data_IF_796300868052
#
_entry.id   IF_796300868052
#
_cell.length_a   1.000
_cell.length_b   1.000
_cell.length_c   1.000
_cell.angle_alpha   90.00
_cell.angle_beta   90.00
_cell.angle_gamma   90.00
#
_symmetry.space_group_name_H-M   'P 1'
#
loop_
_entity.id
_entity.type
_entity.pdbx_description
1 polymer ?
#
# COMPACT_ATOMS: atom_id res chain seq x y z
N UNK A 1 40.26 -49.20 -24.32
CA UNK A 1 39.44 -47.89 -23.91
C UNK A 1 38.98 -47.57 -24.99
N UNK A 2 37.80 -47.31 -24.91
CA UNK A 2 36.90 -47.04 -26.05
C UNK A 2 35.50 -45.57 -25.34
N UNK A 3 36.20 -44.72 -25.79
CA UNK A 3 34.86 -43.58 -25.28
C UNK A 3 34.09 -43.63 -26.06
N UNK A 4 32.71 -43.89 -25.55
CA UNK A 4 31.60 -43.29 -26.25
C UNK A 4 31.36 -41.92 -26.36
N UNK A 5 31.47 -41.71 -27.77
CA UNK A 5 30.84 -39.71 -27.43
C UNK A 5 29.34 -40.16 -27.76
N UNK A 6 28.52 -39.66 -26.65
CA UNK A 6 27.09 -38.90 -26.68
C UNK A 6 27.21 -37.99 -27.72
N UNK A 7 26.30 -38.59 -28.73
CA UNK A 7 25.69 -37.70 -29.83
C UNK A 7 24.58 -37.08 -29.04
N UNK A 8 25.12 -35.74 -28.36
CA UNK A 8 24.00 -34.69 -28.02
C UNK A 8 23.25 -34.33 -29.46
N UNK A 9 21.79 -34.92 -29.50
CA UNK A 9 21.12 -34.52 -31.00
C UNK A 9 20.22 -33.52 -30.55
N UNK A 10 20.64 -32.25 -31.25
CA UNK A 10 19.88 -30.88 -31.38
C UNK A 10 18.16 -30.82 -31.71
N UNK A 11 17.85 -30.79 -30.56
CA UNK A 11 16.58 -30.94 -30.40
C UNK A 11 15.82 -29.62 -31.63
N UNK A 12 15.38 -29.85 -32.99
CA UNK A 12 14.72 -29.54 -34.07
C UNK A 12 13.66 -28.30 -33.21
N UNK A 13 13.60 -26.67 -33.46
CA UNK A 13 13.34 -25.76 -33.20
C UNK A 13 12.06 -26.01 -34.50
N UNK A 14 10.78 -26.81 -34.48
CA UNK A 14 9.54 -27.00 -35.62
C UNK A 14 8.66 -28.01 -35.45
N UNK A 15 8.82 -29.20 -34.40
CA UNK A 15 8.18 -29.80 -34.44
C UNK A 15 7.23 -29.49 -33.08
N UNK A 16 5.85 -29.49 -33.38
CA UNK A 16 4.96 -29.10 -33.10
C UNK A 16 5.08 -30.51 -32.04
N UNK A 17 4.94 -30.45 -30.69
CA UNK A 17 4.96 -31.67 -29.91
C UNK A 17 3.35 -31.52 -29.92
N UNK A 18 3.38 -33.40 -29.41
CA UNK A 18 1.92 -34.01 -29.62
C UNK A 18 0.76 -33.26 -28.59
N UNK A 19 1.42 -33.01 -27.41
CA UNK A 19 0.57 -32.29 -26.28
C UNK A 19 -0.11 -30.88 -26.96
N UNK A 20 1.18 -30.00 -27.82
CA UNK A 20 0.51 -28.67 -28.01
C UNK A 20 -0.29 -29.05 -29.36
N UNK A 21 -0.13 -30.32 -30.27
CA UNK A 21 -1.34 -30.81 -31.53
C UNK A 21 -2.73 -30.93 -30.81
N UNK A 22 -2.56 -31.90 -29.57
CA UNK A 22 -3.83 -32.31 -28.80
C UNK A 22 -4.66 -30.70 -27.94
N UNK A 23 -4.05 -29.73 -27.84
CA UNK A 23 -4.35 -28.46 -27.79
C UNK A 23 -4.88 -27.94 -28.85
N UNK A 24 -4.15 -27.86 -29.88
CA UNK A 24 -4.74 -27.32 -31.10
C UNK A 24 -6.22 -28.14 -31.13
N UNK A 25 -6.39 -28.95 -31.62
CA UNK A 25 -6.97 -29.70 -31.76
C UNK A 25 -8.73 -29.31 -31.14
N UNK A 26 -8.53 -29.38 -29.89
CA UNK A 26 -9.32 -29.01 -29.05
C UNK A 26 -9.64 -27.58 -28.92
N UNK A 27 -8.50 -26.34 -28.95
CA UNK A 27 -9.17 -25.03 -29.64
C UNK A 27 -9.80 -24.74 -30.89
N UNK A 28 -9.47 -25.47 -31.90
CA UNK A 28 -10.11 -25.49 -33.33
C UNK A 28 -11.70 -25.92 -33.14
N UNK A 29 -11.76 -27.75 -32.27
CA UNK A 29 -12.98 -28.45 -32.34
C UNK A 29 -13.74 -27.71 -31.49
N UNK A 30 -13.44 -26.89 -30.53
CA UNK A 30 -14.54 -26.72 -29.63
C UNK A 30 -15.27 -28.12 -28.68
N UNK A 31 -14.36 -29.28 -29.15
CA UNK A 31 -14.77 -30.23 -28.22
C UNK A 31 -13.64 -31.16 -27.65
N UNK A 32 -13.74 -32.28 -26.64
CA UNK A 32 -12.62 -32.45 -25.53
C UNK A 32 -12.10 -34.09 -26.53
N UNK A 33 -10.85 -33.74 -26.94
CA UNK A 33 -10.26 -34.75 -27.53
C UNK A 33 -9.36 -35.55 -26.92
N UNK A 34 -10.07 -35.42 -25.55
CA UNK A 34 -8.73 -36.43 -24.11
C UNK A 34 -8.76 -38.24 -24.74
N UNK A 35 -10.49 -38.14 -25.17
CA UNK A 35 -10.21 -39.71 -25.29
C UNK A 35 -9.63 -40.71 -26.40
N UNK A 36 -9.70 -39.93 -27.46
CA UNK A 36 -9.05 -39.71 -28.78
C UNK A 36 -7.29 -39.79 -28.57
N UNK A 37 -6.59 -39.13 -28.32
CA UNK A 37 -5.35 -38.87 -27.85
C UNK A 37 -4.92 -40.07 -26.64
N UNK A 38 -5.66 -40.30 -25.73
CA UNK A 38 -5.40 -41.78 -24.51
C UNK A 38 -5.62 -42.58 -25.71
N UNK A 39 -6.45 -43.24 -26.40
CA UNK A 39 -6.80 -44.10 -27.25
C UNK A 39 -5.66 -44.49 -28.32
N UNK A 40 -4.95 -43.88 -28.86
CA UNK A 40 -4.04 -43.48 -29.65
C UNK A 40 -3.27 -43.13 -29.99
N UNK A 41 -2.58 -42.14 -28.98
CA UNK A 41 -1.44 -41.56 -29.21
C UNK A 41 -0.63 -41.59 -27.73
N UNK A 42 -1.03 -41.42 -26.76
CA UNK A 42 -0.58 -41.40 -25.85
C UNK A 42 -0.12 -42.83 -25.13
N UNK A 43 0.49 -43.16 -24.18
CA UNK A 43 0.56 -44.38 -23.59
C UNK A 43 -0.24 -44.29 -21.77
N UNK A 44 -0.97 -45.48 -21.22
CA UNK A 44 -1.88 -45.46 -20.61
C UNK A 44 -0.97 -44.68 -19.27
N UNK A 45 0.17 -44.52 -19.49
CA UNK A 45 0.69 -43.50 -18.25
C UNK A 45 0.66 -42.18 -17.70
N UNK A 46 0.01 -41.88 -19.03
CA UNK A 46 -0.10 -40.15 -18.78
C UNK A 46 -1.41 -39.78 -18.55
N UNK A 47 -2.46 -41.13 -18.05
CA UNK A 47 -3.91 -40.34 -18.00
C UNK A 47 -3.84 -39.19 -16.95
N UNK A 48 -3.12 -39.55 -15.69
CA UNK A 48 -2.92 -38.33 -14.83
C UNK A 48 -2.93 -37.27 -15.46
N UNK A 49 -1.66 -37.03 -16.16
CA UNK A 49 -1.42 -35.62 -17.57
C UNK A 49 -2.13 -35.05 -18.36
N UNK A 50 -3.33 -35.85 -18.69
CA UNK A 50 -4.32 -35.50 -19.13
C UNK A 50 -5.47 -34.95 -18.38
N UNK A 51 -5.38 -35.89 -17.12
CA UNK A 51 -7.01 -35.38 -16.33
C UNK A 51 -6.15 -33.87 -15.79
N UNK A 52 -5.06 -33.84 -15.27
CA UNK A 52 -4.22 -32.72 -14.78
C UNK A 52 -5.03 -31.34 -16.28
N UNK A 53 -4.41 -31.80 -17.42
CA UNK A 53 -4.59 -30.73 -18.44
C UNK A 53 -5.91 -30.16 -18.09
N UNK A 54 -6.75 -30.93 -18.34
CA UNK A 54 -8.25 -30.20 -18.38
C UNK A 54 -8.79 -29.84 -17.58
N UNK A 55 -8.36 -30.33 -16.37
CA UNK A 55 -8.68 -29.71 -15.12
C UNK A 55 -8.02 -28.10 -14.78
N UNK A 56 -6.76 -27.84 -15.46
CA UNK A 56 -6.41 -26.84 -15.61
C UNK A 56 -6.68 -25.92 -16.10
N UNK A 57 -7.35 -26.65 -17.69
CA UNK A 57 -7.80 -25.92 -18.51
C UNK A 57 -9.43 -25.25 -18.78
N UNK A 58 -9.85 -26.20 -17.78
CA UNK A 58 -11.89 -26.08 -16.99
C UNK A 58 -11.76 -24.60 -16.38
N UNK A 59 -10.75 -24.78 -15.42
CA UNK A 59 -10.50 -24.15 -14.32
C UNK A 59 -10.15 -22.98 -14.84
N UNK A 60 -8.88 -22.25 -15.56
CA UNK A 60 -8.73 -21.40 -16.42
C UNK A 60 -9.89 -20.37 -17.10
N UNK A 61 -10.81 -21.46 -17.97
CA UNK A 61 -11.78 -21.10 -18.52
C UNK A 61 -13.42 -20.63 -17.78
N UNK A 62 -13.20 -20.96 -16.46
CA UNK A 62 -14.32 -20.48 -15.51
C UNK A 62 -13.97 -19.46 -14.75
N UNK A 63 -12.68 -19.18 -14.37
CA UNK A 63 -12.17 -17.97 -13.72
C UNK A 63 -12.09 -16.87 -14.63
N UNK A 64 -12.03 -16.88 -15.76
CA UNK A 64 -11.50 -15.84 -16.69
C UNK A 64 -12.82 -15.30 -17.59
N UNK A 65 -14.12 -16.71 -17.55
CA UNK A 65 -15.45 -16.33 -17.99
C UNK A 65 -15.66 -15.04 -16.46
N UNK A 66 -15.83 -15.70 -15.37
CA UNK A 66 -16.25 -14.89 -14.09
C UNK A 66 -15.95 -13.67 -14.04
N UNK A 67 -14.79 -13.76 -14.41
CA UNK A 67 -13.57 -12.25 -14.10
C UNK A 67 -13.90 -11.28 -15.47
N UNK A 68 -14.34 -11.79 -16.29
CA UNK A 68 -14.79 -11.23 -17.89
C UNK A 68 -16.51 -10.36 -17.06
N UNK A 69 -17.40 -11.21 -16.93
CA UNK A 69 -18.77 -10.95 -16.08
C UNK A 69 -18.55 -10.03 -15.41
N UNK A 70 -18.00 -9.96 -14.03
CA UNK A 70 -18.00 -9.41 -12.53
C UNK A 70 -16.96 -8.42 -12.60
N UNK A 71 -15.85 -8.53 -13.07
CA UNK A 71 -14.55 -7.83 -12.56
C UNK A 71 -13.96 -7.19 -14.38
N UNK A 72 -14.73 -6.77 -15.45
CA UNK A 72 -14.18 -6.33 -16.67
C UNK A 72 -13.03 -5.32 -16.98
N UNK A 73 -12.97 -4.37 -15.93
CA UNK A 73 -11.64 -3.16 -15.42
C UNK A 73 -10.12 -3.95 -15.23
N UNK A 74 -10.61 -5.42 -14.52
CA UNK A 74 -9.36 -5.86 -14.11
C UNK A 74 -8.59 -6.26 -15.48
N UNK A 75 -6.97 -6.37 -15.21
CA UNK A 75 -6.48 -7.08 -16.42
C UNK A 75 -5.83 -8.17 -16.93
N UNK A 76 -6.27 -8.52 -18.05
CA UNK A 76 -5.93 -9.96 -18.27
C UNK A 76 -4.88 -10.34 -18.43
N UNK A 77 -3.37 -9.59 -18.46
CA UNK A 77 -2.58 -9.73 -18.47
C UNK A 77 -1.76 -11.55 -17.59
N UNK A 78 -2.37 -11.17 -16.12
CA UNK A 78 -2.38 -12.49 -15.55
C UNK A 78 -2.46 -14.00 -16.12
N UNK A 79 -3.67 -14.21 -16.79
CA UNK A 79 -4.34 -15.09 -17.71
C UNK A 79 -3.05 -15.92 -18.65
N UNK A 80 -2.52 -14.77 -19.36
CA UNK A 80 -1.54 -15.12 -20.45
C UNK A 80 -0.32 -15.96 -19.61
N UNK A 81 0.06 -15.57 -18.52
CA UNK A 81 1.32 -16.27 -17.76
C UNK A 81 0.86 -17.91 -17.52
N UNK A 82 -0.82 -18.10 -16.98
CA UNK A 82 -1.63 -19.31 -16.23
C UNK A 82 -1.53 -19.54 -17.94
N UNK A 83 -2.00 -19.60 -18.98
CA UNK A 83 -2.27 -19.75 -20.32
C UNK A 83 -1.05 -20.89 -21.05
N UNK A 84 0.09 -19.73 -20.52
CA UNK A 84 1.67 -20.46 -21.37
C UNK A 84 1.89 -21.77 -20.35
N UNK A 85 2.00 -21.71 -18.98
CA UNK A 85 2.11 -22.78 -18.18
C UNK A 85 1.23 -23.71 -18.47
N UNK A 86 0.08 -24.41 -18.94
CA UNK A 86 -0.60 -24.82 -19.19
C UNK A 86 -0.28 -25.50 -20.47
N UNK A 87 -0.02 -24.61 -21.39
CA UNK A 87 0.62 -25.08 -23.08
C UNK A 87 1.61 -25.79 -22.60
N UNK A 88 2.73 -25.66 -21.92
CA UNK A 88 4.04 -26.21 -21.31
C UNK A 88 3.91 -27.12 -20.70
N UNK A 89 2.59 -27.62 -20.28
CA UNK A 89 2.52 -28.68 -19.25
C UNK A 89 2.94 -28.92 -18.12
N UNK A 90 2.62 -27.65 -17.37
CA UNK A 90 3.13 -27.24 -16.05
C UNK A 90 1.60 -26.92 -15.36
N UNK A 91 1.56 -28.15 -14.81
CA UNK A 91 -0.13 -27.82 -14.29
C UNK A 91 -0.07 -27.86 -12.81
N UNK A 92 1.16 -28.05 -11.82
CA UNK A 92 1.81 -27.58 -10.52
C UNK A 92 1.32 -26.12 -10.58
N UNK A 93 2.31 -25.48 -10.90
CA UNK A 93 2.36 -24.18 -10.56
C UNK A 93 1.04 -23.56 -11.56
N UNK A 94 0.67 -23.91 -12.83
CA UNK A 94 -0.67 -23.44 -13.17
C UNK A 94 -1.57 -23.29 -11.72
N UNK A 95 -2.09 -24.45 -11.86
CA UNK A 95 -2.89 -24.84 -10.72
C UNK A 95 -2.89 -23.77 -9.52
N UNK A 96 -1.99 -23.67 -8.87
CA UNK A 96 -1.35 -22.94 -7.74
C UNK A 96 -1.84 -21.65 -7.94
N UNK A 97 -0.98 -21.17 -9.51
CA UNK A 97 -1.82 -19.58 -9.65
C UNK A 97 -3.08 -19.78 -10.20
N UNK A 98 -4.09 -20.24 -10.63
CA UNK A 98 -4.93 -20.59 -10.73
C UNK A 98 -6.16 -20.23 -9.30
N UNK A 99 -5.40 -20.91 -8.41
CA UNK A 99 -6.06 -20.47 -6.69
C UNK A 99 -5.42 -19.25 -6.56
N UNK A 100 -4.60 -18.85 -6.65
CA UNK A 100 -4.12 -17.13 -6.51
C UNK A 100 -4.89 -16.28 -7.21
N UNK A 101 -5.39 -16.94 -8.51
CA UNK A 101 -6.31 -15.90 -9.21
C UNK A 101 -8.05 -15.84 -8.13
N UNK A 102 -8.34 -17.06 -8.45
CA UNK A 102 -9.49 -16.89 -7.80
C UNK A 102 -9.89 -16.25 -6.32
N UNK A 103 -9.19 -16.62 -5.45
CA UNK A 103 -8.92 -15.68 -3.77
C UNK A 103 -8.94 -13.95 -4.34
N UNK A 104 -8.11 -13.86 -5.39
CA UNK A 104 -7.85 -12.46 -5.79
C UNK A 104 -8.90 -11.98 -6.51
N UNK A 105 -9.63 -12.66 -7.21
CA UNK A 105 -11.03 -11.98 -7.77
C UNK A 105 -12.09 -12.08 -6.71
N UNK A 106 -12.11 -12.74 -5.64
CA UNK A 106 -12.89 -12.91 -5.01
C UNK A 106 -12.83 -12.23 -3.25
N UNK A 107 -11.52 -11.71 -3.36
CA UNK A 107 -11.05 -10.19 -3.05
C UNK A 107 -11.96 -9.10 -3.53
N UNK A 108 -11.32 -8.85 -4.67
CA UNK A 108 -11.78 -7.93 -5.49
C UNK A 108 -12.95 -6.98 -5.64
N UNK A 109 -13.84 -8.34 -5.73
CA UNK A 109 -15.52 -8.24 -5.51
C UNK A 109 -16.01 -7.76 -4.59
N UNK A 110 -15.28 -8.42 -3.04
CA UNK A 110 -15.36 -7.87 -1.72
C UNK A 110 -15.32 -6.04 -1.98
N UNK A 111 -14.35 -5.63 -2.29
CA UNK A 111 -13.84 -4.50 -2.55
C UNK A 111 -14.15 -3.54 -3.43
N UNK A 112 -15.27 -3.89 -4.87
CA UNK A 112 -15.12 -3.40 -5.85
C UNK A 112 -16.33 -2.12 -6.14
N UNK A 113 -16.95 -1.98 -4.65
CA UNK A 113 -18.06 -0.86 -4.96
C UNK A 113 -17.05 0.36 -3.49
N UNK A 114 -15.82 -0.18 -3.10
CA UNK A 114 -15.23 0.83 -2.19
C UNK A 114 -14.00 1.23 -2.73
N UNK A 115 -13.50 1.08 -3.65
CA UNK A 115 -12.36 1.20 -4.79
C UNK A 115 -12.92 2.68 -5.16
N UNK A 116 -13.81 2.78 -5.84
CA UNK A 116 -13.96 4.21 -6.65
C UNK A 116 -14.57 4.96 -5.52
N UNK A 117 -15.20 4.95 -4.53
CA UNK A 117 -15.54 5.51 -3.67
C UNK A 117 -14.34 6.17 -2.71
N UNK A 118 -13.01 5.09 -2.34
CA UNK A 118 -12.15 5.63 -1.59
C UNK A 118 -11.22 6.21 -2.92
N UNK A 119 -11.48 6.29 -3.81
CA UNK A 119 -10.50 6.73 -5.23
C UNK A 119 -11.41 8.47 -5.20
N UNK A 120 -12.38 8.21 -5.16
CA UNK A 120 -13.29 9.98 -5.11
C UNK A 120 -12.93 10.40 -3.67
N UNK A 121 -13.06 10.25 -2.67
CA UNK A 121 -12.60 10.45 -1.15
C UNK A 121 -11.05 11.15 -1.24
N UNK A 122 -10.02 10.24 -1.77
CA UNK A 122 -8.47 10.23 -1.39
C UNK A 122 -8.47 11.33 -2.83
N UNK A 123 -9.04 11.86 -3.97
CA UNK A 123 -8.64 13.04 -4.50
C UNK A 123 -9.12 14.18 -3.93
N UNK A 124 -10.75 14.27 -3.44
CA UNK A 124 -11.15 15.55 -2.89
C UNK A 124 -10.42 16.09 -1.39
N UNK A 125 -9.47 15.10 -1.14
CA UNK A 125 -9.24 15.41 0.00
C UNK A 125 -7.46 15.70 -0.23
N UNK A 126 -7.47 15.98 -1.60
CA UNK A 126 -5.80 15.75 -2.54
C UNK A 126 -4.92 14.86 -1.80
N UNK A 127 -5.41 13.92 -1.30
CA UNK A 127 -4.68 12.75 -0.80
C UNK A 127 -3.69 11.86 -2.26
N UNK A 128 -3.16 11.44 -2.40
CA UNK A 128 -2.31 10.27 -3.64
C UNK A 128 -3.18 9.00 -3.18
N UNK A 129 -3.67 8.66 -4.48
CA UNK A 129 -4.42 6.93 -4.56
C UNK A 129 -3.13 5.83 -4.10
N UNK A 130 -3.38 5.14 -3.15
CA UNK A 130 -2.47 4.46 -2.66
C UNK A 130 -1.74 3.52 -3.60
N UNK A 131 -0.31 3.53 -4.13
CA UNK A 131 0.00 2.63 -4.89
C UNK A 131 -0.13 1.13 -5.15
N UNK A 132 -0.13 0.14 -3.26
CA UNK A 132 -0.67 -0.71 -3.34
C UNK A 132 -1.90 -1.33 -4.25
N UNK A 133 -2.55 -0.48 -3.88
CA UNK A 133 -4.12 -0.84 -4.36
C UNK A 133 -4.32 -0.40 -6.01
N UNK A 134 -3.59 0.26 -6.69
CA UNK A 134 -3.09 0.36 -7.82
C UNK A 134 -1.72 -1.00 -8.55
N UNK A 135 -1.08 -1.14 -8.03
CA UNK A 135 -0.62 -2.32 -8.25
C UNK A 135 -1.46 -3.64 -8.06
N UNK A 136 -2.06 -4.12 -7.11
CA UNK A 136 -2.91 -4.86 -7.13
C UNK A 136 -4.16 -4.98 -8.32
N UNK A 137 -4.44 -4.11 -8.89
CA UNK A 137 -5.07 -4.26 -10.12
C UNK A 137 -4.23 -5.07 -11.03
N UNK A 138 -3.14 -4.58 -11.22
CA UNK A 138 -2.05 -5.67 -11.97
C UNK A 138 -1.94 -7.02 -12.01
N UNK A 139 -1.68 -7.24 -10.91
CA UNK A 139 -1.10 -8.30 -10.10
C UNK A 139 -2.12 -9.23 -9.11
N UNK A 140 -3.84 -9.05 -9.35
CA UNK A 140 -4.84 -9.68 -8.55
C UNK A 140 -4.79 -9.76 -7.30
N UNK A 141 -3.60 -9.01 -6.77
CA UNK A 141 -3.44 -9.51 -5.04
C UNK A 141 -4.15 -8.23 -3.99
N UNK A 142 -5.73 -8.46 -4.00
CA UNK A 142 -6.30 -7.94 -3.34
C UNK A 142 -6.79 -8.60 -1.64
N UNK A 143 -6.09 -9.34 -1.31
CA UNK A 143 -6.43 -9.96 -0.57
C UNK A 143 -5.97 -8.92 1.26
N UNK A 144 -4.82 -8.18 0.97
CA UNK A 144 -4.34 -7.50 2.17
C UNK A 144 -5.17 -6.64 2.76
N UNK A 145 -5.98 -6.31 1.26
CA UNK A 145 -6.63 -4.96 1.59
C UNK A 145 -8.23 -4.96 1.96
N UNK A 146 -8.71 -6.47 1.87
CA UNK A 146 -10.19 -6.82 2.55
C UNK A 146 -10.25 -6.31 3.80
N UNK A 147 -9.36 -6.74 4.71
CA UNK A 147 -9.62 -6.29 6.14
C UNK A 147 -9.09 -4.83 6.67
N UNK A 148 -8.65 -3.82 5.64
CA UNK A 148 -7.67 -2.86 6.26
C UNK A 148 -8.61 -1.64 5.52
N UNK A 149 -9.26 -1.67 4.26
CA UNK A 149 -9.64 -0.96 3.64
C UNK A 149 -10.58 -0.06 4.30
N UNK A 150 -11.42 -0.85 4.97
CA UNK A 150 -12.32 0.09 6.36
C UNK A 150 -11.99 1.23 7.16
N UNK A 151 -10.90 1.38 7.14
CA UNK A 151 -9.87 2.12 7.97
C UNK A 151 -9.60 3.47 7.07
N UNK A 152 -9.71 3.24 5.66
CA UNK A 152 -9.52 4.02 4.66
C UNK A 152 -10.58 5.41 4.54
N UNK A 153 -12.03 5.30 4.97
CA UNK A 153 -12.39 6.90 4.96
C UNK A 153 -11.86 7.37 6.74
N UNK A 154 -12.45 6.64 7.84
CA UNK A 154 -11.61 7.22 8.65
C UNK A 154 -10.23 7.88 8.48
N UNK A 155 -9.30 7.38 7.89
CA UNK A 155 -7.94 7.77 7.77
C UNK A 155 -7.88 9.51 6.55
N UNK A 156 -8.95 9.29 5.99
CA UNK A 156 -9.39 10.43 5.44
C UNK A 156 -9.93 11.78 6.09
N UNK A 157 -11.13 11.48 6.87
CA UNK A 157 -11.43 12.26 7.82
C UNK A 157 -10.48 12.93 8.46
N UNK A 158 -9.68 12.12 9.20
CA UNK A 158 -8.91 12.66 10.23
C UNK A 158 -7.80 13.42 9.41
N UNK A 159 -7.17 13.06 8.36
CA UNK A 159 -6.54 13.62 7.69
C UNK A 159 -7.15 15.39 7.23
N UNK A 160 -8.27 15.26 6.84
CA UNK A 160 -9.12 16.70 6.27
C UNK A 160 -9.40 17.32 7.75
N UNK A 161 -10.12 16.75 9.46
CA UNK A 161 -9.81 17.64 10.16
C UNK A 161 -8.18 18.00 10.50
N UNK A 162 -7.42 17.45 10.39
CA UNK A 162 -5.84 17.80 10.58
C UNK A 162 -5.46 19.11 9.90
N UNK A 163 -5.49 18.93 8.74
CA UNK A 163 -5.38 19.97 7.68
C UNK A 163 -6.07 20.54 7.53
N UNK A 164 -7.40 20.97 7.76
CA UNK A 164 -8.54 22.44 8.63
C UNK A 164 -7.77 23.02 10.06
N UNK A 165 -7.94 22.19 10.72
CA UNK A 165 -6.95 23.12 12.12
C UNK A 165 -5.45 23.53 11.70
N UNK A 166 -4.74 23.03 10.57
CA UNK A 166 -3.51 23.81 9.96
C UNK A 166 -3.44 25.25 9.66
N UNK A 167 -4.59 24.94 8.78
CA UNK A 167 -4.80 26.48 7.49
C UNK A 167 -5.62 27.60 8.55
N UNK A 168 -6.18 26.80 9.90
CA UNK A 168 -7.00 28.19 10.57
C UNK A 168 -5.74 28.91 11.24
N UNK A 169 -5.99 30.41 11.15
CA UNK A 169 -4.75 31.51 11.77
C UNK A 169 -4.55 30.94 12.89
N UNK A 170 -2.89 31.42 13.43
CA UNK A 170 -2.73 31.18 14.48
C UNK A 170 -2.75 32.74 15.05
N UNK A 171 -2.64 32.09 16.80
CA UNK A 171 -2.20 33.15 17.87
C UNK A 171 -0.89 33.49 18.18
N UNK A 172 -0.39 34.51 18.85
CA UNK A 172 1.26 34.90 18.98
C UNK A 172 1.13 33.70 20.08
N UNK A 173 0.36 33.16 20.84
CA UNK A 173 0.89 32.56 22.25
C UNK A 173 0.58 31.28 21.02
N UNK A 174 -0.18 30.75 20.22
CA UNK A 174 0.20 29.52 19.73
C UNK A 174 1.29 29.08 19.00
N UNK A 175 1.73 29.89 18.59
CA UNK A 175 3.21 29.95 17.72
C UNK A 175 4.11 29.46 18.63
N UNK A 176 4.46 30.73 19.73
CA UNK A 176 5.62 30.39 20.69
C UNK A 176 5.20 28.88 21.21
N UNK A 177 3.77 28.45 21.72
CA UNK A 177 3.48 26.52 21.68
C UNK A 177 4.14 25.50 21.14
N UNK A 178 4.29 26.00 19.84
CA UNK A 178 4.84 24.80 18.75
C UNK A 178 6.38 25.05 18.73
N UNK A 179 7.15 25.96 19.39
CA UNK A 179 8.69 25.71 19.13
C UNK A 179 8.83 24.19 19.15
N UNK A 180 9.55 23.88 18.53
CA UNK A 180 10.29 22.13 18.52
C UNK A 180 9.03 21.68 18.08
N UNK A 181 7.87 21.74 17.57
CA UNK A 181 6.92 20.82 17.01
C UNK A 181 6.93 21.07 15.61
N UNK A 182 6.27 20.16 14.94
CA UNK A 182 6.17 20.26 13.43
C UNK A 182 5.26 19.63 12.41
N UNK A 183 3.61 19.99 13.19
CA UNK A 183 2.32 19.22 12.92
C UNK A 183 1.98 19.23 11.02
N UNK A 184 2.64 20.12 10.26
CA UNK A 184 2.61 19.88 9.31
C UNK A 184 3.73 18.81 8.56
N UNK A 185 4.80 18.30 8.97
CA UNK A 185 5.74 17.28 8.84
C UNK A 185 4.64 15.86 9.29
N UNK A 186 3.74 16.07 10.54
CA UNK A 186 3.23 15.01 10.74
C UNK A 186 2.08 14.96 9.66
N UNK A 187 1.29 15.59 9.32
CA UNK A 187 0.21 15.67 8.52
C UNK A 187 0.63 15.35 6.83
N UNK A 188 2.28 15.67 6.63
CA UNK A 188 2.75 14.96 5.32
C UNK A 188 3.08 13.51 5.40
N UNK A 189 3.59 12.81 6.90
CA UNK A 189 3.56 11.53 7.13
C UNK A 189 2.44 11.28 6.75
N UNK A 190 0.92 11.63 7.29
CA UNK A 190 0.30 10.43 7.31
C UNK A 190 -0.25 10.80 5.79
N UNK A 191 -0.39 12.00 5.05
CA UNK A 191 -0.08 11.69 3.37
C UNK A 191 0.77 10.34 2.67
N UNK A 192 1.71 10.02 3.58
CA UNK A 192 3.01 9.34 3.03
C UNK A 192 1.99 7.90 3.53
N UNK A 193 1.39 7.60 4.58
CA UNK A 193 1.31 6.17 5.23
C UNK A 193 0.04 6.01 4.45
N UNK A 194 -1.05 6.86 3.92
CA UNK A 194 -2.12 7.14 2.94
C UNK A 194 -2.15 6.65 2.04
N UNK A 195 -1.08 7.13 0.89
CA UNK A 195 -0.52 6.31 0.13
C UNK A 195 0.13 5.42 -0.39
N UNK A 196 0.90 4.68 0.85
CA UNK A 196 1.30 3.03 1.66
C UNK A 196 0.25 1.99 1.72
N UNK A 197 -0.98 3.16 1.62
CA UNK A 197 -2.07 1.80 2.10
C UNK A 197 -1.86 1.34 3.60
N UNK A 198 -0.89 2.56 4.66
CA UNK A 198 -1.31 1.82 5.69
C UNK A 198 -2.07 3.16 6.84
N UNK A 199 -3.36 3.00 6.54
CA UNK A 199 -4.62 4.00 6.89
C UNK A 199 -4.63 4.03 8.80
N UNK A 200 -4.20 3.14 9.05
CA UNK A 200 -3.88 3.30 10.86
C UNK A 200 -2.76 4.02 10.93
N UNK A 201 -1.89 4.06 10.20
CA UNK A 201 -0.84 4.46 10.16
C UNK A 201 -0.95 6.39 10.26
N UNK A 202 -1.82 6.55 8.60
CA UNK A 202 -2.41 7.84 8.76
C UNK A 202 -3.36 8.29 9.75
N UNK A 203 -4.05 8.01 10.09
CA UNK A 203 -5.13 8.29 11.37
C UNK A 203 -4.02 8.59 12.57
N UNK A 204 -3.47 7.53 12.63
CA UNK A 204 -2.27 8.62 13.98
C UNK A 204 -1.66 9.61 13.83
N UNK A 205 -0.48 9.25 12.48
CA UNK A 205 0.03 10.88 12.18
C UNK A 205 -0.91 12.20 12.02
N UNK A 206 -2.71 11.67 11.48
CA UNK A 206 -3.25 13.18 11.07
C UNK A 206 -3.50 13.46 13.18
N UNK A 207 -3.73 12.11 13.79
CA UNK A 207 -4.16 12.93 15.38
C UNK A 207 -3.23 13.31 16.16
N UNK A 208 -1.95 12.98 15.89
CA UNK A 208 -0.36 14.01 15.97
C UNK A 208 -0.74 15.17 15.61
N UNK A 209 -0.88 15.48 14.13
CA UNK A 209 -0.71 16.99 14.24
C UNK A 209 -1.56 17.47 14.51
N UNK A 210 -2.95 16.95 14.40
CA UNK A 210 -3.90 17.94 15.37
C UNK A 210 -3.87 17.86 17.03
N UNK A 211 -3.77 17.09 17.60
CA UNK A 211 -2.85 17.02 19.06
C UNK A 211 -1.48 18.30 19.63
N UNK A 212 -1.27 18.32 18.40
CA UNK A 212 -0.05 19.47 18.47
C UNK A 212 0.00 21.11 18.21
N UNK A 213 -1.20 20.89 17.18
CA UNK A 213 -2.18 21.95 17.30
C UNK A 213 -3.43 22.59 18.48
N UNK A 214 -3.91 21.48 18.64
CA UNK A 214 -5.36 21.68 19.87
C UNK A 214 -3.86 21.64 21.31
N UNK A 215 -2.97 21.56 21.47
CA UNK A 215 -2.20 21.67 22.82
C UNK A 215 -0.99 22.61 22.88
N UNK A 216 -1.04 23.21 21.45
CA UNK A 216 -0.28 24.75 21.09
C UNK A 216 -0.38 25.47 22.48
N UNK A 217 -1.75 25.96 22.72
CA UNK A 217 -1.99 27.03 23.55
C UNK A 217 -1.53 26.62 25.39
N UNK A 218 -1.72 25.61 25.83
CA UNK A 218 -0.76 24.98 26.88
C UNK A 218 0.10 24.62 27.40
N UNK A 219 1.20 24.64 25.85
CA UNK A 219 2.25 24.65 26.09
C UNK A 219 2.72 25.79 26.34
N UNK A 220 2.56 26.87 25.84
CA UNK A 220 3.02 28.22 25.68
C UNK A 220 2.93 28.82 26.88
N UNK A 221 1.61 28.56 27.48
CA UNK A 221 1.69 28.80 29.42
C UNK A 221 2.23 27.90 29.88
N UNK A 222 2.74 26.47 29.93
CA UNK A 222 3.59 26.11 30.53
C UNK A 222 5.33 26.61 30.37
N UNK A 223 5.63 27.30 29.16
CA UNK A 223 7.04 27.62 28.79
C UNK A 223 7.08 28.73 29.35
N UNK A 224 5.79 29.86 29.16
CA UNK A 224 5.67 31.25 30.47
C UNK A 224 6.00 30.89 31.67
N UNK A 225 5.74 29.75 32.53
CA UNK A 225 5.63 29.79 33.66
C UNK A 225 7.22 29.23 34.36
N UNK A 226 8.12 28.70 33.20
CA UNK A 226 9.39 27.66 33.52
C UNK A 226 9.77 28.90 33.29
N UNK A 227 9.94 29.90 32.37
CA UNK A 227 10.74 30.76 31.85
C UNK A 227 10.25 32.04 33.09
N UNK A 228 9.24 32.18 33.08
CA UNK A 228 8.79 33.67 34.06
C UNK A 228 9.61 32.89 35.80
N UNK A 229 9.64 31.83 36.39
CA UNK A 229 10.32 30.91 37.07
C UNK A 229 11.83 30.83 37.43
N UNK A 230 12.21 30.81 36.10
CA UNK A 230 13.87 30.93 35.95
C UNK A 230 14.59 32.38 35.65
N UNK A 231 13.88 32.93 34.57
CA UNK A 231 14.40 34.58 34.57
C UNK A 231 14.30 35.61 35.82
N UNK A 232 13.30 35.69 36.47
CA UNK A 232 13.11 36.30 37.19
C UNK A 232 13.80 36.44 38.26
N UNK A 233 14.59 34.95 39.44
CA UNK A 233 15.68 35.13 39.83
C UNK A 233 16.77 35.51 39.50
N UNK A 234 17.24 35.45 38.16
CA UNK A 234 18.37 35.33 37.14
C UNK A 234 18.44 37.27 37.37
N UNK A 235 16.91 37.94 36.78
CA UNK A 235 17.34 39.32 36.96
C UNK A 235 17.11 40.11 38.21
N UNK A 236 16.82 39.65 39.32
CA UNK A 236 16.57 39.95 40.86
C UNK A 236 18.12 39.91 41.13
N UNK A 237 18.80 38.70 40.54
CA UNK A 237 20.41 38.54 41.38
C UNK A 237 21.18 39.68 40.61
N UNK A 238 20.67 40.51 39.54
CA UNK A 238 21.45 41.13 38.49
C UNK A 238 21.13 42.64 39.03
N UNK A 239 19.87 42.75 39.55
CA UNK A 239 19.52 44.17 39.64
C UNK A 239 20.22 44.17 41.27
N UNK A 240 20.27 43.09 42.35
CA UNK A 240 20.82 43.12 42.98
C UNK A 240 22.68 43.54 43.09
N UNK A 241 23.68 42.86 42.49
CA UNK A 241 24.53 43.19 41.87
C UNK A 241 24.79 44.74 41.43
N UNK A 242 23.82 44.98 40.74
CA UNK A 242 23.89 46.53 40.11
C UNK A 242 23.71 47.35 41.18
N UNK A 243 22.53 47.36 41.85
CA UNK A 243 22.31 48.10 42.80
C UNK A 243 23.55 47.86 44.12
N UNK A 244 23.92 46.89 44.59
CA UNK A 244 25.26 47.09 45.33
C UNK A 244 26.55 47.78 44.79
N UNK A 245 26.53 47.60 43.54
CA UNK A 245 27.79 48.67 43.12
C UNK A 245 27.37 49.72 42.56
N UNK A 246 26.27 50.27 42.70
CA UNK A 246 25.81 51.75 42.47
C UNK A 246 26.69 53.15 43.62
N UNK A 247 27.38 53.73 43.44
CA UNK A 247 28.25 54.45 44.13
C UNK A 247 27.06 55.39 44.61
N UNK A 248 26.99 55.46 45.56
CA UNK A 248 26.62 56.36 46.99
C UNK A 248 27.18 57.62 46.47
N UNK A 249 26.55 58.27 45.50
CA UNK A 249 26.53 59.84 45.40
C UNK A 249 26.89 60.88 46.81
N UNK A 250 27.74 61.30 47.23
CA UNK A 250 28.16 62.11 48.61
C UNK A 250 27.27 63.43 48.68
N UNK A 251 26.04 63.42 48.97
CA UNK A 251 25.72 64.70 49.26
C UNK A 251 26.62 65.71 49.87
N UNK A 252 27.59 66.71 49.16
CA UNK A 252 28.44 67.82 49.75
C UNK A 252 27.10 68.79 50.52
N UNK A 253 27.27 68.65 52.21
CA UNK A 253 26.38 69.77 53.33
C UNK A 253 27.63 71.21 52.06
N UNK A 254 26.62 72.23 51.64
CA UNK A 254 26.90 73.62 51.46
C UNK A 254 26.19 74.25 52.94
N UNK A 255 27.10 74.91 53.55
CA UNK A 255 26.65 75.82 54.78
C UNK A 255 26.92 77.22 54.10
N UNK A 256 25.78 78.22 54.46
CA UNK A 256 25.76 79.62 55.07
C UNK A 256 24.37 79.72 55.73
#
# INVERSE_FOLDING_TARGET
>A
MKRALATVVPRPAGTVGVRRFMDAVDDAGGANADDLFMRYVFPEDSASDVLARRAARDRLAAISTRAAAEAPELTHGAFTRVGEDITAWEFEPALAALDRLDEGLSAYLQLRDRLPALKSMADAAGLAYPYPLQSAVQTWDFTPFVATIDDAGPAIEAYIDAKDKLSKPRSAWQRLGLIGQKPEEELERAAQQFAAANFKGSIHRSQAAAAQLDGARTRAETFFIIAGATLLPVLMAAALVVWRWKPRSQSSPRSA
#
